data_IF_745900063799
#
_entry.id   IF_745900063799
#
_cell.length_a   1.000
_cell.length_b   1.000
_cell.length_c   1.000
_cell.angle_alpha   90.00
_cell.angle_beta   90.00
_cell.angle_gamma   90.00
#
_symmetry.space_group_name_H-M   'P 1'
#
loop_
_entity.id
_entity.type
_entity.pdbx_description
1 polymer ?
#
# COMPACT_ATOMS: atom_id res chain seq x y z
N UNK A 1 3.51 -4.56 -35.96
CA UNK A 1 4.35 -3.67 -35.99
C UNK A 1 3.55 -2.55 -34.97
N UNK A 2 3.72 -1.63 -34.21
CA UNK A 2 3.40 -0.59 -33.79
C UNK A 2 3.94 0.00 -34.24
N UNK A 3 3.84 1.55 -35.18
CA UNK A 3 4.23 2.43 -35.59
C UNK A 3 3.76 3.68 -34.97
N UNK A 4 4.50 4.83 -34.36
CA UNK A 4 4.31 5.40 -33.30
C UNK A 4 5.04 6.29 -34.97
N UNK A 5 3.59 7.46 -35.18
CA UNK A 5 3.88 8.77 -35.91
C UNK A 5 3.70 9.71 -35.19
N UNK A 6 4.56 10.73 -35.16
CA UNK A 6 4.17 12.23 -34.51
C UNK A 6 3.83 12.53 -35.34
N UNK A 7 2.13 12.69 -35.71
CA UNK A 7 1.39 13.69 -36.64
C UNK A 7 1.20 15.29 -35.20
N UNK A 8 1.82 15.71 -35.31
CA UNK A 8 1.93 17.57 -34.80
C UNK A 8 2.91 17.14 -33.24
N UNK A 9 3.17 18.66 -32.90
CA UNK A 9 3.56 18.45 -31.18
C UNK A 9 2.73 18.71 -30.77
N UNK A 10 2.23 17.60 -29.76
CA UNK A 10 1.98 17.33 -28.52
C UNK A 10 0.65 16.14 -28.61
N UNK A 11 0.31 16.08 -29.93
CA UNK A 11 -0.91 14.75 -30.08
C UNK A 11 0.04 13.68 -30.09
N UNK A 12 -0.27 12.72 -28.72
CA UNK A 12 -0.32 11.16 -29.09
C UNK A 12 -1.21 10.10 -29.39
N UNK A 13 -1.13 9.44 -30.89
CA UNK A 13 -1.97 8.88 -31.10
C UNK A 13 -1.82 7.30 -31.67
N UNK A 14 -2.51 6.98 -30.31
CA UNK A 14 -2.52 5.19 -30.86
C UNK A 14 -3.23 4.31 -31.96
N UNK A 15 -2.36 3.60 -32.77
CA UNK A 15 -3.29 3.12 -33.53
C UNK A 15 -3.26 1.67 -33.51
N UNK A 16 -4.72 1.63 -33.26
CA UNK A 16 -5.49 0.21 -32.77
C UNK A 16 -6.18 -0.40 -33.71
N UNK A 17 -5.98 -1.82 -34.04
CA UNK A 17 -6.74 -2.77 -35.40
C UNK A 17 -7.07 -1.67 -36.46
N UNK A 18 -5.83 -0.53 -36.95
CA UNK A 18 -5.98 0.12 -38.10
C UNK A 18 -6.77 1.66 -37.86
N UNK A 19 -7.39 1.80 -36.69
CA UNK A 19 -7.88 2.60 -36.46
C UNK A 19 -7.13 4.04 -35.64
N UNK A 20 -6.65 5.07 -35.68
CA UNK A 20 -6.15 6.40 -35.24
C UNK A 20 -6.89 6.74 -33.86
N UNK A 21 -6.42 6.59 -32.76
CA UNK A 21 -6.99 7.38 -31.34
C UNK A 21 -6.42 8.07 -30.96
N UNK A 22 -6.60 9.41 -30.73
CA UNK A 22 -5.99 10.68 -30.41
C UNK A 22 -6.11 10.54 -29.02
N UNK A 23 -4.66 11.01 -28.41
CA UNK A 23 -5.25 10.78 -26.52
C UNK A 23 -5.37 11.86 -25.87
N UNK A 24 -4.91 13.23 -26.74
CA UNK A 24 -5.00 14.43 -25.98
C UNK A 24 -5.09 15.82 -26.31
N UNK A 25 -6.34 16.49 -26.64
CA UNK A 25 -6.18 17.61 -25.99
C UNK A 25 -7.76 17.97 -25.25
N UNK A 26 -8.14 18.40 -23.78
CA UNK A 26 -8.98 18.93 -23.57
C UNK A 26 -10.63 18.46 -23.14
N UNK A 27 -11.04 18.07 -22.44
CA UNK A 27 -12.49 17.49 -21.98
C UNK A 27 -13.05 16.86 -23.12
N UNK A 28 -12.85 15.48 -22.21
CA UNK A 28 -14.24 14.78 -22.98
C UNK A 28 -15.70 15.23 -22.57
N UNK A 29 -15.96 15.81 -23.33
CA UNK A 29 -17.68 15.93 -23.22
C UNK A 29 -18.31 14.80 -22.85
N UNK A 30 -18.43 14.60 -21.55
CA UNK A 30 -19.20 13.82 -20.83
C UNK A 30 -21.29 13.98 -21.01
N UNK A 31 -21.09 14.28 -21.98
CA UNK A 31 -22.62 14.57 -22.42
C UNK A 31 -23.64 13.21 -22.41
N UNK A 32 -23.89 12.32 -21.29
CA UNK A 32 -24.79 11.49 -21.21
C UNK A 32 -24.58 10.94 -19.80
N UNK A 33 -23.93 11.19 -18.75
CA UNK A 33 -23.90 10.56 -17.45
C UNK A 33 -24.11 11.86 -16.78
N UNK A 34 -25.61 12.80 -16.96
CA UNK A 34 -26.08 13.48 -16.54
C UNK A 34 -26.43 12.99 -14.49
N UNK A 35 -26.06 13.62 -13.42
CA UNK A 35 -26.63 13.14 -11.94
C UNK A 35 -27.90 12.39 -11.91
N UNK A 36 -27.42 11.16 -11.46
CA UNK A 36 -28.58 10.12 -10.44
C UNK A 36 -27.91 10.52 -8.88
N UNK A 37 -28.98 10.83 -8.07
CA UNK A 37 -29.20 10.44 -7.03
C UNK A 37 -28.58 9.36 -6.31
N UNK A 38 -28.35 8.98 -5.17
CA UNK A 38 -27.88 7.87 -4.34
C UNK A 38 -28.87 6.74 -4.34
N UNK A 39 -28.69 5.74 -4.82
CA UNK A 39 -29.32 4.88 -4.23
C UNK A 39 -28.69 3.27 -4.53
N UNK A 40 -28.00 2.63 -3.52
CA UNK A 40 -27.03 1.87 -3.11
C UNK A 40 -27.23 0.09 -3.36
N UNK A 41 -27.30 -0.63 -4.55
CA UNK A 41 -26.54 -1.98 -4.63
C UNK A 41 -26.46 -2.28 -5.83
N UNK A 42 -27.91 -1.88 -6.79
CA UNK A 42 -28.15 -2.61 -8.14
C UNK A 42 -27.38 -1.81 -9.07
N UNK A 43 -26.49 -0.99 -9.02
CA UNK A 43 -25.98 0.01 -9.88
C UNK A 43 -24.78 -0.33 -10.45
N UNK A 44 -24.36 -1.37 -9.14
CA UNK A 44 -22.61 -1.27 -9.19
C UNK A 44 -22.71 -2.91 -10.13
N UNK A 45 -23.56 -3.76 -10.16
CA UNK A 45 -23.05 -5.04 -10.93
C UNK A 45 -23.46 -4.68 -12.85
N UNK A 46 -23.64 -3.57 -13.18
CA UNK A 46 -23.64 -3.04 -14.21
C UNK A 46 -22.50 -2.23 -15.03
N UNK A 47 -21.76 -1.44 -14.47
CA UNK A 47 -20.89 -0.70 -14.40
C UNK A 47 -19.89 -1.35 -15.03
N UNK A 48 -19.47 -2.84 -14.28
CA UNK A 48 -18.28 -3.11 -14.81
C UNK A 48 -18.14 -4.04 -15.84
N UNK A 49 -19.47 -4.64 -16.35
CA UNK A 49 -19.03 -5.31 -17.80
C UNK A 49 -18.93 -4.54 -19.14
N UNK A 50 -19.48 -3.65 -18.74
CA UNK A 50 -19.53 -2.54 -19.75
C UNK A 50 -18.46 -1.73 -19.70
N UNK A 51 -17.38 -1.32 -18.79
CA UNK A 51 -16.34 -1.03 -18.88
C UNK A 51 -15.14 -0.98 -19.22
N UNK A 52 -15.01 -2.67 -19.47
CA UNK A 52 -13.89 -3.17 -20.27
C UNK A 52 -14.00 -3.56 -21.90
N UNK A 53 -15.58 -3.36 -21.98
CA UNK A 53 -15.88 -3.14 -23.49
C UNK A 53 -15.05 -1.96 -23.91
N UNK A 54 -15.16 -0.60 -23.39
CA UNK A 54 -14.55 0.61 -23.94
C UNK A 54 -13.01 0.05 -24.31
N UNK A 55 -12.95 0.66 -25.58
CA UNK A 55 -11.57 0.13 -26.50
C UNK A 55 -9.87 1.04 -25.50
N UNK A 56 -10.71 1.47 -24.86
CA UNK A 56 -9.20 2.94 -24.24
C UNK A 56 -9.28 2.07 -23.00
N UNK A 57 -10.13 1.55 -22.49
CA UNK A 57 -9.88 1.18 -21.24
C UNK A 57 -9.25 0.07 -21.49
N UNK A 58 -9.82 -1.36 -22.19
CA UNK A 58 -9.57 -2.68 -22.62
C UNK A 58 -7.77 -2.32 -22.81
N UNK A 59 -7.68 -1.48 -23.55
CA UNK A 59 -6.12 -1.01 -24.01
C UNK A 59 -5.42 -0.68 -23.20
N UNK A 60 -5.33 0.14 -21.90
CA UNK A 60 -5.03 0.69 -20.83
C UNK A 60 -4.80 -0.93 -19.93
N UNK A 61 -5.33 -1.74 -19.63
CA UNK A 61 -5.74 -3.27 -18.94
C UNK A 61 -5.08 -3.91 -19.24
N UNK A 62 -4.57 -4.06 -20.91
CA UNK A 62 -4.63 -5.26 -21.99
C UNK A 62 -3.38 -5.84 -21.16
N UNK A 63 -2.40 -5.37 -20.43
CA UNK A 63 -1.02 -6.11 -19.71
C UNK A 63 -1.59 -7.06 -18.44
N UNK A 64 -2.70 -6.14 -17.79
CA UNK A 64 -3.27 -6.95 -16.42
C UNK A 64 -4.25 -8.19 -16.91
N UNK A 65 -5.18 -7.62 -17.93
CA UNK A 65 -5.86 -8.70 -18.59
C UNK A 65 -5.15 -10.29 -19.16
N UNK A 66 -4.37 -10.18 -20.02
CA UNK A 66 -3.37 -10.57 -20.29
C UNK A 66 -2.47 -11.64 -19.34
N UNK A 67 -2.10 -10.98 -18.05
CA UNK A 67 -1.68 -11.88 -16.88
C UNK A 67 -2.49 -13.12 -15.77
N UNK A 68 -3.91 -11.83 -15.66
CA UNK A 68 -4.67 -12.41 -14.81
C UNK A 68 -5.81 -13.18 -15.34
N UNK A 69 -6.30 -13.15 -16.40
CA UNK A 69 -7.52 -13.31 -17.60
C UNK A 69 -8.60 -12.51 -17.00
N UNK A 70 -9.60 -12.39 -18.52
CA UNK A 70 -10.41 -10.97 -18.37
C UNK A 70 -11.44 -11.54 -16.98
N UNK A 71 -12.21 -12.85 -16.29
CA UNK A 71 -12.70 -12.50 -15.73
C UNK A 71 -11.88 -12.55 -14.13
N UNK A 72 -10.88 -12.43 -14.11
CA UNK A 72 -10.27 -11.78 -12.75
C UNK A 72 -9.96 -10.45 -12.91
N UNK A 73 -9.47 -9.77 -14.07
CA UNK A 73 -9.56 -8.62 -14.14
C UNK A 73 -10.85 -7.90 -13.75
N UNK A 74 -12.09 -8.30 -14.42
CA UNK A 74 -13.58 -7.88 -13.77
C UNK A 74 -13.74 -7.72 -12.76
N UNK A 75 -12.96 -8.35 -11.49
CA UNK A 75 -13.08 -8.99 -10.15
C UNK A 75 -12.18 -7.93 -10.00
N UNK A 76 -11.22 -7.51 -10.18
CA UNK A 76 -10.36 -6.04 -9.32
C UNK A 76 -10.76 -4.95 -10.48
N UNK A 77 -11.43 -4.90 -11.24
CA UNK A 77 -12.56 -3.27 -12.21
C UNK A 77 -13.63 -3.44 -10.99
N UNK A 78 -14.19 -4.62 -10.24
CA UNK A 78 -15.61 -4.29 -9.69
C UNK A 78 -15.16 -3.76 -8.23
N UNK A 79 -14.10 -4.31 -7.61
CA UNK A 79 -13.32 -4.14 -6.09
C UNK A 79 -13.66 -2.67 -5.94
N UNK A 80 -13.50 -2.76 -4.10
CA UNK A 80 -12.88 -1.75 -3.55
C UNK A 80 -12.46 -1.51 -2.63
N UNK A 81 -11.24 -0.68 -2.59
CA UNK A 81 -10.43 -0.62 -1.60
C UNK A 81 -10.29 0.52 -1.52
N UNK A 82 -9.97 0.55 0.31
CA UNK A 82 -9.58 1.78 1.25
C UNK A 82 -8.17 1.76 1.59
N UNK A 83 -7.57 3.18 1.14
CA UNK A 83 -5.63 3.35 1.48
C UNK A 83 -6.00 4.67 2.45
N UNK A 84 -5.55 4.00 4.09
CA UNK A 84 -5.67 5.26 5.02
C UNK A 84 -4.19 5.57 5.18
N UNK A 85 -4.05 6.43 5.51
CA UNK A 85 -2.18 6.97 4.79
C UNK A 85 -1.60 7.37 3.94
N UNK A 86 -1.61 8.50 3.31
CA UNK A 86 -1.20 8.58 1.77
C UNK A 86 0.59 9.31 2.01
N UNK A 87 1.27 8.68 2.82
CA UNK A 87 2.53 9.11 2.77
C UNK A 87 3.19 8.17 1.73
N UNK A 88 4.77 8.16 1.91
CA UNK A 88 5.66 7.28 0.95
C UNK A 88 4.94 5.78 0.63
N UNK A 89 4.39 5.01 1.66
CA UNK A 89 3.80 3.90 1.54
C UNK A 89 2.68 4.38 0.50
N UNK A 90 1.31 4.29 1.40
CA UNK A 90 -0.18 4.66 1.00
C UNK A 90 -0.33 5.66 -0.44
N UNK A 91 0.46 6.00 -0.98
CA UNK A 91 0.10 6.99 -2.03
C UNK A 91 0.67 6.04 -2.91
N UNK A 92 1.79 5.33 -3.00
CA UNK A 92 2.47 4.52 -4.15
C UNK A 92 1.54 3.56 -4.21
N UNK A 93 1.16 2.93 -3.30
CA UNK A 93 -0.10 1.49 -2.94
C UNK A 93 -1.36 2.09 -3.53
N UNK A 94 -1.63 3.17 -3.40
CA UNK A 94 -3.55 3.55 -4.01
C UNK A 94 -3.04 4.48 -5.74
N UNK A 95 -1.72 4.60 -6.03
CA UNK A 95 -1.41 4.83 -7.12
C UNK A 95 -1.64 3.76 -8.50
N UNK A 96 -0.58 2.65 -7.41
CA UNK A 96 -0.61 1.49 -8.20
C UNK A 96 -2.02 0.19 -8.71
N UNK A 97 -3.13 0.26 -7.51
CA UNK A 97 -3.95 -0.36 -7.21
C UNK A 97 -4.85 0.87 -8.32
N UNK A 98 -5.25 1.83 -8.71
CA UNK A 98 -5.82 2.54 -9.41
C UNK A 98 -5.60 2.67 -11.03
N UNK A 99 -3.55 2.55 -11.21
CA UNK A 99 -3.33 2.00 -12.48
C UNK A 99 -3.46 0.71 -13.12
N UNK A 100 -3.74 -0.09 -12.22
CA UNK A 100 -4.08 -1.71 -12.30
C UNK A 100 -5.97 -2.00 -12.82
N UNK A 101 -6.55 -0.65 -12.24
CA UNK A 101 -8.15 -1.12 -12.67
C UNK A 101 -8.88 -1.38 -11.09
N UNK A 102 -8.88 -1.23 -10.59
CA UNK A 102 -9.18 -0.81 -9.09
C UNK A 102 -10.62 0.32 -9.53
N UNK A 103 -12.31 -0.23 -9.36
CA UNK A 103 -13.07 0.31 -9.99
C UNK A 103 -13.40 1.67 -8.98
N UNK A 104 -13.10 1.04 -7.65
CA UNK A 104 -13.27 1.69 -6.56
C UNK A 104 -12.44 2.56 -5.46
N UNK A 105 -11.90 3.59 -4.75
CA UNK A 105 -10.68 4.14 -4.18
C UNK A 105 -11.19 4.87 -3.19
N UNK A 106 -11.05 4.43 -1.73
CA UNK A 106 -11.04 5.37 -0.84
C UNK A 106 -9.63 5.91 -0.22
N UNK A 107 -9.61 7.17 -0.44
CA UNK A 107 -8.03 7.30 -0.08
C UNK A 107 -7.92 8.77 1.35
N UNK A 108 -7.76 8.04 2.26
CA UNK A 108 -8.09 9.11 3.26
C UNK A 108 -6.56 9.18 4.12
N UNK A 109 -6.33 10.81 4.23
CA UNK A 109 -5.25 11.34 4.69
C UNK A 109 -5.79 12.52 5.59
N UNK A 110 -4.98 13.09 6.22
CA UNK A 110 -5.58 14.65 6.91
C UNK A 110 -4.31 15.96 6.47
N UNK A 111 -3.04 15.36 6.17
CA UNK A 111 -1.78 15.47 6.35
C UNK A 111 -1.88 16.46 4.93
N UNK A 112 -1.41 17.71 4.57
CA UNK A 112 -0.52 17.92 3.73
C UNK A 112 0.78 17.77 2.93
N UNK A 113 1.00 17.63 1.64
CA UNK A 113 2.15 17.54 0.93
C UNK A 113 3.29 19.07 1.76
N UNK A 114 4.23 17.91 1.99
CA UNK A 114 5.02 19.38 2.33
C UNK A 114 6.31 19.08 1.46
N UNK A 115 7.62 19.92 1.28
CA UNK A 115 8.48 20.00 0.70
C UNK A 115 9.53 18.43 1.14
N UNK A 116 9.48 18.46 2.07
CA UNK A 116 9.66 16.79 2.53
C UNK A 116 9.49 15.49 2.14
N UNK A 117 7.77 15.90 1.48
CA UNK A 117 7.56 14.63 1.06
C UNK A 117 7.63 13.93 -0.36
N UNK A 118 8.02 15.50 -0.98
CA UNK A 118 8.77 15.14 -2.38
C UNK A 118 9.72 14.17 -2.69
N UNK A 119 10.34 13.57 -1.70
CA UNK A 119 11.33 12.97 -1.66
C UNK A 119 10.73 11.02 -1.95
N UNK A 120 9.72 10.71 -1.60
CA UNK A 120 9.06 9.77 -1.99
C UNK A 120 7.43 9.64 -1.91
N UNK A 121 6.61 10.84 -1.95
CA UNK A 121 5.17 10.44 -2.34
C UNK A 121 4.76 10.11 -3.75
N UNK A 122 4.16 9.54 -4.21
CA UNK A 122 4.01 8.85 -5.36
C UNK A 122 4.20 9.86 -6.93
N UNK A 123 3.09 10.92 -6.48
CA UNK A 123 2.59 11.96 -7.62
C UNK A 123 2.68 13.24 -7.42
N UNK A 124 3.44 13.31 -6.51
CA UNK A 124 3.18 15.44 -5.90
C UNK A 124 4.38 15.94 -6.31
N UNK A 125 4.29 17.22 -6.68
CA UNK A 125 5.08 17.78 -7.50
C UNK A 125 5.52 19.24 -6.71
N UNK A 126 6.32 20.13 -6.83
CA UNK A 126 6.34 21.38 -6.15
C UNK A 126 5.43 22.52 -5.61
N UNK A 127 4.53 21.73 -7.33
CA UNK A 127 3.38 22.93 -7.30
C UNK A 127 1.94 22.78 -6.20
N UNK A 128 1.96 21.08 -5.81
CA UNK A 128 1.33 20.39 -4.96
C UNK A 128 1.35 20.33 -3.54
N UNK A 129 2.90 21.29 -3.39
CA UNK A 129 3.34 21.74 -1.48
C UNK A 129 2.47 22.39 -1.07
N UNK A 130 1.51 22.48 -0.12
CA UNK A 130 0.13 22.72 0.79
C UNK A 130 -0.80 22.47 0.64
N UNK A 131 -1.27 21.32 -0.53
CA UNK A 131 -2.57 20.53 -0.54
C UNK A 131 -2.45 19.63 0.26
N UNK A 132 -4.17 19.16 0.30
CA UNK A 132 -3.68 18.19 1.20
C UNK A 132 -3.51 16.73 0.06
N UNK A 133 -2.99 15.85 0.32
CA UNK A 133 -2.05 14.76 0.06
C UNK A 133 -3.70 13.97 -0.50
N UNK A 134 -4.72 13.60 0.32
CA UNK A 134 -5.94 12.99 -0.25
C UNK A 134 -6.03 13.67 -1.39
N UNK A 135 -6.02 15.04 -1.80
CA UNK A 135 -7.07 15.87 -2.48
C UNK A 135 -6.10 15.66 -4.21
N UNK A 136 -4.55 15.81 -3.35
CA UNK A 136 -3.58 15.84 -4.41
C UNK A 136 -3.62 14.64 -5.41
N UNK A 137 -3.73 13.31 -4.88
CA UNK A 137 -3.80 12.09 -5.48
C UNK A 137 -4.92 12.37 -5.97
N UNK A 138 -6.32 12.75 -5.64
CA UNK A 138 -7.46 12.25 -6.36
C UNK A 138 -7.29 13.16 -7.58
N UNK A 139 -6.64 14.58 -7.76
CA UNK A 139 -6.27 15.13 -9.22
C UNK A 139 -5.50 14.63 -9.99
N UNK A 140 -4.37 13.66 -9.28
CA UNK A 140 -3.62 13.24 -10.36
C UNK A 140 -4.57 11.72 -11.02
N UNK A 141 -5.12 11.18 -10.06
CA UNK A 141 -5.91 10.09 -10.19
C UNK A 141 -7.27 10.00 -11.51
N UNK A 142 -7.57 11.27 -11.50
CA UNK A 142 -8.29 11.83 -12.41
C UNK A 142 -7.72 11.74 -13.69
N UNK A 143 -6.62 11.96 -14.08
CA UNK A 143 -5.61 12.15 -15.20
C UNK A 143 -4.95 10.98 -15.07
N UNK A 144 -4.91 9.88 -14.29
CA UNK A 144 -4.31 8.57 -14.80
C UNK A 144 -5.78 7.85 -15.24
N UNK A 145 -6.30 7.22 -14.56
CA UNK A 145 -7.79 6.90 -15.10
C UNK A 145 -9.35 6.91 -14.18
N UNK A 146 -9.57 8.09 -15.10
CA UNK A 146 -10.84 8.81 -15.08
C UNK A 146 -11.99 7.45 -14.40
N UNK A 147 -12.13 6.33 -14.81
CA UNK A 147 -13.17 5.36 -15.16
C UNK A 147 -13.20 5.24 -13.45
N UNK A 148 -11.81 4.85 -12.25
CA UNK A 148 -12.11 4.67 -11.22
C UNK A 148 -12.61 5.50 -10.42
N UNK A 149 -13.99 5.43 -9.23
CA UNK A 149 -14.73 6.20 -8.58
C UNK A 149 -13.40 6.38 -6.95
N UNK A 150 -13.02 7.87 -7.37
CA UNK A 150 -11.87 8.16 -6.17
C UNK A 150 -12.81 9.02 -5.06
N UNK A 151 -12.68 8.79 -4.02
CA UNK A 151 -13.49 8.84 -3.26
C UNK A 151 -12.28 9.60 -1.68
N UNK A 152 -11.84 11.00 -1.82
CA UNK A 152 -11.10 11.25 -1.11
C UNK A 152 -11.47 12.04 0.00
N UNK A 153 -11.01 11.56 1.31
CA UNK A 153 -11.21 12.41 2.50
C UNK A 153 -9.77 12.98 3.73
N UNK A 154 -10.24 14.01 3.72
CA UNK A 154 -9.30 14.92 4.45
C UNK A 154 -9.48 14.48 6.47
N UNK A 155 -9.16 13.53 6.63
CA UNK A 155 -9.40 13.37 8.10
C UNK A 155 -8.69 12.21 8.56
N UNK A 156 -8.67 12.55 9.66
CA UNK A 156 -8.37 11.22 11.03
C UNK A 156 -8.56 10.01 10.78
N UNK A 157 -8.28 9.07 11.37
CA UNK A 157 -8.83 7.69 11.34
C UNK A 157 -8.84 7.79 13.02
N UNK A 158 -10.72 7.79 13.31
CA UNK A 158 -10.83 7.30 15.02
C UNK A 158 -11.63 6.94 15.01
N UNK A 159 -12.33 6.92 16.36
CA UNK A 159 -13.50 5.93 16.80
C UNK A 159 -14.87 6.46 15.85
N UNK A 160 -14.51 8.35 15.64
CA UNK A 160 -15.92 9.18 15.16
C UNK A 160 -16.00 8.55 14.02
N UNK A 161 -14.87 8.92 13.27
CA UNK A 161 -14.74 8.55 11.65
C UNK A 161 -15.10 7.14 11.18
N UNK A 162 -15.05 5.99 12.14
CA UNK A 162 -14.69 4.65 11.96
C UNK A 162 -16.04 4.02 10.51
N UNK A 163 -17.11 4.98 10.71
CA UNK A 163 -18.32 4.34 10.38
C UNK A 163 -18.19 4.81 8.48
N UNK A 164 -17.66 6.33 8.28
CA UNK A 164 -17.40 7.14 7.38
C UNK A 164 -16.00 6.05 6.45
N UNK A 165 -15.17 5.85 6.92
CA UNK A 165 -14.12 5.34 6.72
C UNK A 165 -14.06 4.08 6.09
N UNK A 166 -14.16 3.23 6.91
CA UNK A 166 -14.66 1.44 6.94
C UNK A 166 -16.15 0.91 6.19
N UNK A 167 -17.05 2.05 5.97
CA UNK A 167 -18.61 1.69 5.55
C UNK A 167 -18.38 1.29 3.91
N UNK A 168 -19.40 0.55 3.44
CA UNK A 168 -19.79 0.36 2.43
C UNK A 168 -19.47 -0.77 1.91
N UNK A 169 -18.55 -1.80 2.80
CA UNK A 169 -17.81 -2.89 2.87
C UNK A 169 -16.83 -3.42 1.79
N UNK A 170 -15.65 -2.35 2.01
CA UNK A 170 -14.44 -2.31 1.62
C UNK A 170 -14.30 -3.99 1.33
N UNK A 171 -13.53 -4.81 -0.14
CA UNK A 171 -13.06 -6.10 -0.34
C UNK A 171 -11.20 -6.03 0.18
N UNK A 172 -10.74 -4.90 0.63
CA UNK A 172 -9.60 -4.81 1.25
C UNK A 172 -9.24 -3.17 1.80
N UNK A 173 -8.60 -3.22 2.89
CA UNK A 173 -8.21 -2.18 3.54
C UNK A 173 -6.36 -2.28 3.29
N UNK A 174 -6.00 -1.00 2.99
CA UNK A 174 -4.65 -0.90 3.21
C UNK A 174 -4.14 0.13 4.52
N UNK A 175 -3.80 -0.41 5.42
CA UNK A 175 -3.02 0.06 5.92
C UNK A 175 -1.68 0.79 6.13
N UNK A 176 -1.41 2.35 6.20
CA UNK A 176 -0.28 2.75 5.91
C UNK A 176 0.01 3.76 6.41
N UNK A 177 -0.44 3.98 8.14
CA UNK A 177 -0.80 4.84 8.80
C UNK A 177 0.45 4.28 9.94
N UNK A 178 1.60 5.67 10.05
CA UNK A 178 2.67 5.80 10.79
C UNK A 178 2.34 6.28 12.53
N UNK A 179 1.23 6.42 13.04
CA UNK A 179 1.07 6.98 14.23
C UNK A 179 0.23 5.22 14.91
N UNK A 180 0.75 4.84 15.80
CA UNK A 180 0.46 3.89 16.69
C UNK A 180 -1.18 3.56 17.55
N UNK A 181 -1.44 4.49 18.42
CA UNK A 181 -2.13 4.62 18.44
C UNK A 181 -3.66 4.31 17.79
N UNK A 182 -3.62 5.45 16.49
CA UNK A 182 -4.60 5.44 15.05
C UNK A 182 -4.44 3.55 14.85
N UNK A 183 -3.22 3.39 14.29
CA UNK A 183 -2.80 2.12 13.79
C UNK A 183 -3.79 1.02 14.98
N UNK A 184 -3.33 0.69 15.83
CA UNK A 184 -4.10 -0.33 16.78
C UNK A 184 -5.55 0.26 16.91
N UNK A 185 -6.59 1.27 16.84
CA UNK A 185 -7.68 1.09 16.74
C UNK A 185 -8.00 1.07 15.51
N UNK A 186 -7.14 1.09 14.57
CA UNK A 186 -7.97 0.70 13.00
C UNK A 186 -7.83 -0.95 12.98
N UNK A 187 -6.87 -1.19 13.03
CA UNK A 187 -7.05 -2.74 12.70
C UNK A 187 -7.93 -3.67 13.82
N UNK A 188 -8.05 -3.11 15.35
CA UNK A 188 -8.59 -4.00 16.30
C UNK A 188 -10.34 -3.97 15.37
N UNK A 189 -10.51 -2.84 14.96
CA UNK A 189 -11.90 -2.55 13.79
C UNK A 189 -11.79 -3.41 12.79
N UNK A 190 -10.81 -3.16 12.03
CA UNK A 190 -10.96 -4.49 10.78
C UNK A 190 -11.19 -5.59 11.64
N UNK A 191 -10.46 -6.39 12.55
CA UNK A 191 -10.67 -7.67 13.10
C UNK A 191 -12.45 -7.63 13.82
N UNK A 192 -12.68 -6.94 14.47
CA UNK A 192 -14.01 -6.24 15.10
C UNK A 192 -14.87 -6.36 13.65
N UNK A 193 -15.15 -6.18 12.53
CA UNK A 193 -16.14 -6.04 11.43
C UNK A 193 -15.73 -6.92 10.28
N UNK A 194 -14.91 -8.01 10.68
CA UNK A 194 -14.28 -9.35 9.95
C UNK A 194 -13.68 -8.43 8.41
N UNK A 195 -13.16 -7.54 8.44
CA UNK A 195 -12.70 -6.77 7.19
C UNK A 195 -11.42 -7.26 6.83
N UNK A 196 -10.84 -7.26 5.90
CA UNK A 196 -9.74 -7.89 5.34
C UNK A 196 -8.59 -6.58 4.85
N UNK A 197 -7.32 -6.84 5.94
CA UNK A 197 -6.75 -5.36 5.81
C UNK A 197 -5.26 -6.25 5.80
N UNK A 198 -4.35 -5.67 5.49
CA UNK A 198 -2.52 -5.51 4.73
C UNK A 198 -1.77 -4.12 5.77
N UNK A 199 -1.57 -4.34 6.56
CA UNK A 199 -1.12 -2.89 7.07
C UNK A 199 0.80 -3.01 7.06
N UNK A 200 1.19 -2.03 6.58
CA UNK A 200 2.64 -1.58 6.63
C UNK A 200 3.30 -1.48 8.12
N UNK A 201 4.35 -1.87 8.13
CA UNK A 201 5.04 -1.22 9.73
C UNK A 201 6.32 -0.31 8.74
N UNK A 202 6.98 -0.20 10.13
CA UNK A 202 8.32 1.19 9.99
C UNK A 202 9.10 0.93 8.36
N UNK A 203 8.16 1.73 7.05
CA UNK A 203 9.55 1.12 6.26
C UNK A 203 10.81 2.55 6.14
N UNK A 204 10.65 3.20 7.11
CA UNK A 204 12.02 4.33 7.63
C UNK A 204 13.24 3.45 7.98
N UNK A 205 14.17 4.16 8.12
CA UNK A 205 15.65 4.07 8.37
C UNK A 205 16.35 2.46 7.68
N UNK A 206 15.84 2.00 6.60
CA UNK A 206 15.87 1.09 5.81
C UNK A 206 16.62 1.65 4.23
N UNK A 207 17.18 0.19 3.76
CA UNK A 207 17.86 0.41 2.31
C UNK A 207 17.88 -0.48 1.53
N UNK A 208 17.16 -2.05 1.99
CA UNK A 208 17.49 -3.51 1.55
C UNK A 208 16.33 -3.78 0.83
N UNK A 209 15.92 -3.53 -0.26
CA UNK A 209 14.50 -3.77 -0.93
C UNK A 209 14.21 -5.69 -0.87
N UNK A 210 15.47 -6.07 -1.06
CA UNK A 210 15.18 -7.56 -1.10
C UNK A 210 14.35 -8.43 0.32
N UNK A 211 15.00 -7.78 1.33
CA UNK A 211 14.20 -8.28 2.85
C UNK A 211 12.48 -8.01 3.07
N UNK A 212 11.73 -7.28 2.53
CA UNK A 212 10.41 -6.86 2.03
C UNK A 212 9.96 -8.08 2.29
N UNK A 213 8.78 -8.44 3.38
CA UNK A 213 8.08 -9.50 2.90
C UNK A 213 6.69 -9.27 3.73
N UNK A 214 5.67 -9.95 3.90
CA UNK A 214 4.26 -10.09 3.83
C UNK A 214 3.93 -11.32 4.34
N UNK A 215 3.50 -11.33 5.62
CA UNK A 215 3.16 -12.72 6.61
C UNK A 215 2.44 -11.93 7.98
N UNK A 216 1.84 -12.80 8.74
CA UNK A 216 0.96 -12.77 10.13
C UNK A 216 2.13 -11.29 10.95
N UNK A 217 1.73 -10.80 12.03
CA UNK A 217 1.95 -9.49 12.53
C UNK A 217 2.62 -10.41 13.54
N UNK A 218 2.10 -11.15 14.03
CA UNK A 218 2.94 -12.34 15.04
C UNK A 218 4.13 -12.70 14.87
N UNK A 219 4.73 -12.98 13.44
CA UNK A 219 5.84 -13.10 12.70
C UNK A 219 6.43 -11.98 12.74
N UNK A 220 6.15 -11.18 12.63
CA UNK A 220 7.14 -9.83 12.33
C UNK A 220 7.77 -9.49 13.33
N UNK A 221 9.34 -9.36 12.91
CA UNK A 221 10.37 -9.32 13.69
C UNK A 221 10.90 -8.20 13.22
N UNK A 222 11.98 -7.72 14.09
CA UNK A 222 12.94 -6.97 13.77
C UNK A 222 12.50 -4.75 13.49
N UNK A 223 11.24 -5.15 13.71
CA UNK A 223 10.96 -3.37 13.52
C UNK A 223 9.92 -3.08 14.30
N UNK A 224 10.32 -1.82 15.00
CA UNK A 224 10.13 -1.37 16.45
C UNK A 224 8.54 -0.89 16.48
N UNK A 225 7.93 -0.49 15.26
CA UNK A 225 6.78 0.05 14.91
C UNK A 225 5.69 -1.73 14.96
N UNK A 226 5.96 -2.78 14.59
CA UNK A 226 5.15 -3.86 14.51
C UNK A 226 5.17 -4.64 16.04
N UNK A 227 6.58 -4.28 16.75
CA UNK A 227 6.53 -4.96 18.08
C UNK A 227 5.72 -4.28 18.98
N UNK A 228 5.65 -2.76 18.74
CA UNK A 228 4.66 -1.51 19.80
C UNK A 228 3.10 -2.03 19.31
N UNK A 229 3.10 -2.37 18.37
CA UNK A 229 1.40 -2.35 17.77
C UNK A 229 1.05 -3.86 18.08
N UNK A 230 2.17 -4.66 18.04
CA UNK A 230 1.29 -6.53 18.26
C UNK A 230 1.11 -6.46 20.10
N UNK A 231 1.97 -5.53 20.65
CA UNK A 231 1.84 -5.60 21.92
C UNK A 231 0.70 -4.72 22.60
N UNK A 232 -0.33 -4.13 22.05
CA UNK A 232 -0.95 -3.34 22.32
C UNK A 232 -2.26 -3.53 22.10
N UNK A 233 -2.32 -4.58 20.70
CA UNK A 233 -3.48 -5.23 20.20
C UNK A 233 -3.27 -6.44 20.92
N UNK A 234 -2.55 -7.05 21.37
CA UNK A 234 -2.70 -8.50 22.29
C UNK A 234 -3.17 -7.82 23.82
N UNK A 235 -2.33 -6.72 24.38
CA UNK A 235 -3.25 -5.94 25.48
C UNK A 235 -4.16 -5.26 26.02
N UNK A 236 -4.61 -4.64 24.30
CA UNK A 236 -6.17 -3.88 25.10
C UNK A 236 -6.91 -4.48 24.06
N UNK A 237 -6.87 -5.38 23.26
CA UNK A 237 -8.19 -6.25 22.30
C UNK A 237 -8.08 -7.64 22.40
N UNK A 238 -7.03 -8.41 23.11
CA UNK A 238 -7.07 -9.64 23.03
C UNK A 238 -6.37 -10.43 21.76
N UNK A 239 -5.79 -9.62 20.40
CA UNK A 239 -5.61 -9.99 19.48
C UNK A 239 -4.43 -10.13 19.34
N UNK A 240 -4.09 -11.63 18.37
CA UNK A 240 -2.29 -11.96 18.75
C UNK A 240 -1.81 -12.08 17.32
N UNK A 241 -2.77 -12.50 16.45
CA UNK A 241 -2.84 -12.44 15.06
C UNK A 241 -3.67 -12.30 14.10
N UNK A 242 -3.42 -12.86 12.98
CA UNK A 242 -4.75 -13.14 11.84
C UNK A 242 -4.34 -11.70 11.11
N UNK A 243 -3.34 -10.84 11.42
CA UNK A 243 -3.23 -9.78 10.56
C UNK A 243 -2.42 -9.53 9.64
N UNK A 244 -1.93 -9.38 8.56
CA UNK A 244 -1.05 -9.66 7.03
C UNK A 244 -0.63 -8.64 7.51
N UNK A 245 0.89 -8.37 7.21
CA UNK A 245 1.76 -7.03 7.35
C UNK A 245 2.58 -7.06 6.01
N UNK A 246 2.81 -5.71 5.83
CA UNK A 246 3.94 -5.69 5.06
C UNK A 246 5.06 -5.61 6.05
N UNK A 247 6.37 -6.25 6.14
CA UNK A 247 7.59 -5.26 6.92
C UNK A 247 8.81 -5.67 6.17
N UNK A 248 10.00 -5.13 6.95
CA UNK A 248 11.73 -5.95 6.39
C UNK A 248 12.03 -6.29 7.70
N UNK A 249 12.52 -7.15 6.72
CA UNK A 249 13.72 -8.35 7.95
C UNK A 249 15.33 -7.45 8.22
N UNK A 250 14.80 -6.24 7.87
CA UNK A 250 16.44 -5.35 7.51
C UNK A 250 16.40 -4.85 9.34
N UNK A 251 17.55 -4.76 10.02
CA UNK A 251 17.40 -4.14 10.64
C UNK A 251 17.86 -2.23 10.52
N UNK A 252 17.07 -1.51 11.09
CA UNK A 252 17.23 -0.28 10.70
C UNK A 252 18.93 0.51 10.88
N UNK A 253 19.15 0.90 10.27
CA UNK A 253 20.83 1.66 10.38
C UNK A 253 21.38 2.83 10.60
N UNK A 254 19.98 3.49 10.34
CA UNK A 254 19.90 4.96 10.43
C UNK A 254 19.77 5.46 11.74
N UNK A 255 20.28 6.27 12.55
CA UNK A 255 19.44 7.56 14.27
C UNK A 255 18.69 7.84 13.93
N UNK A 256 17.56 8.30 14.87
CA UNK A 256 16.66 9.61 14.41
C UNK A 256 17.64 10.98 14.72
N UNK A 257 17.28 11.69 14.08
CA UNK A 257 18.03 12.56 13.52
C UNK A 257 17.58 13.49 14.94
N UNK A 258 18.53 14.17 15.58
CA UNK A 258 18.15 14.86 16.61
C UNK A 258 17.49 16.45 16.22
N UNK A 259 16.33 16.80 16.86
CA UNK A 259 15.20 17.52 16.96
C UNK A 259 16.24 19.41 17.55
N UNK A 260 16.19 19.96 16.55
CA UNK A 260 16.57 21.32 16.78
C UNK A 260 15.18 22.24 16.82
N UNK A 261 14.95 22.64 17.79
CA UNK A 261 13.75 23.96 17.51
C UNK A 261 14.20 24.77 17.30
N UNK A 262 13.51 25.71 16.73
CA UNK A 262 13.55 26.73 15.90
C UNK A 262 14.63 27.74 15.89
N UNK A 263 15.13 27.93 17.32
CA UNK A 263 16.03 28.69 18.07
C UNK A 263 17.56 27.96 17.36
N UNK A 264 17.25 26.72 17.46
CA UNK A 264 18.73 25.56 17.44
C UNK A 264 18.77 25.23 18.79
N UNK A 265 18.32 25.15 19.46
CA UNK A 265 18.54 24.55 21.09
C UNK A 265 18.10 23.31 20.42
N UNK A 266 18.69 22.05 22.11
CA UNK A 266 17.75 20.73 21.95
C UNK A 266 16.85 21.34 23.07
N UNK A 267 15.40 21.32 22.43
CA UNK A 267 14.07 21.49 23.27
C UNK A 267 13.68 20.45 23.14
N UNK A 268 12.90 19.86 23.82
CA UNK A 268 11.54 18.94 24.19
C UNK A 268 10.78 18.50 23.20
N UNK A 269 11.19 17.66 22.10
CA UNK A 269 10.58 17.44 20.88
C UNK A 269 8.56 17.46 21.29
N UNK A 270 8.67 16.84 22.51
CA UNK A 270 6.94 16.68 22.88
C UNK A 270 6.48 18.19 22.73
N UNK A 271 7.01 19.41 23.07
CA UNK A 271 6.44 20.41 23.06
C UNK A 271 5.87 20.97 21.77
N UNK A 272 6.57 20.47 20.61
CA UNK A 272 6.81 20.99 19.32
C UNK A 272 5.65 19.98 18.47
N UNK A 273 4.45 18.99 19.24
CA UNK A 273 3.85 18.16 18.79
C UNK A 273 2.32 19.27 18.16
N UNK A 274 2.43 19.33 16.89
CA UNK A 274 1.25 19.53 16.13
C UNK A 274 -0.44 19.00 16.62
N UNK A 275 0.08 17.48 16.81
CA UNK A 275 -1.14 16.51 16.85
C UNK A 275 -0.40 15.60 17.96
N UNK A 276 -1.56 15.74 19.01
CA UNK A 276 -0.86 14.64 20.09
C UNK A 276 -0.68 13.51 19.63
N UNK A 277 1.12 12.74 20.11
CA UNK A 277 0.94 11.34 20.02
C UNK A 277 1.69 10.84 18.48
N UNK A 278 2.27 12.27 17.88
CA UNK A 278 3.03 12.38 16.60
C UNK A 278 4.92 12.52 16.69
N UNK A 279 5.18 11.53 15.94
CA UNK A 279 6.82 11.57 16.28
C UNK A 279 7.14 13.21 15.96
N UNK A 280 8.13 14.26 16.55
CA UNK A 280 8.58 14.77 16.35
C UNK A 280 10.20 14.62 15.97
N UNK A 281 10.55 13.58 16.25
CA UNK A 281 11.88 13.01 15.58
C UNK A 281 11.58 12.38 14.38
N UNK A 282 12.47 12.82 13.18
CA UNK A 282 12.64 12.58 12.11
C UNK A 282 13.50 11.34 11.63
N UNK A 283 12.85 10.17 11.42
CA UNK A 283 12.94 9.11 11.07
C UNK A 283 14.07 9.43 9.24
N UNK A 284 15.28 9.41 9.17
CA UNK A 284 15.82 9.49 7.45
C UNK A 284 15.13 8.11 6.92
N UNK A 285 14.36 9.18 5.59
CA UNK A 285 13.89 7.87 4.50
C UNK A 285 14.22 7.87 3.59
N UNK A 286 14.93 7.05 3.08
CA UNK A 286 15.33 6.70 1.62
C UNK A 286 14.03 6.25 0.66
N UNK A 287 13.28 7.24 0.40
CA UNK A 287 12.11 7.41 -0.45
C UNK A 287 11.84 5.96 -1.54
N UNK A 288 12.90 5.20 -1.94
CA UNK A 288 12.63 3.88 -2.71
C UNK A 288 11.88 2.63 -1.79
N UNK A 289 12.11 2.85 -0.69
CA UNK A 289 11.60 2.13 0.46
C UNK A 289 10.51 1.81 0.74
N UNK A 290 9.77 2.80 1.33
CA UNK A 290 8.21 2.84 1.41
C UNK A 290 7.60 2.93 -0.11
N UNK A 291 8.30 3.41 -1.31
CA UNK A 291 7.86 2.77 -2.30
C UNK A 291 7.55 1.37 -2.57
N UNK A 292 8.20 1.01 -2.32
CA UNK A 292 8.31 -0.88 -2.71
C UNK A 292 7.65 -1.48 -1.64
N UNK A 293 7.34 -0.93 -0.51
CA UNK A 293 6.38 -1.42 0.35
C UNK A 293 4.99 -1.27 -0.23
N UNK A 294 4.78 -0.15 -0.91
CA UNK A 294 3.25 0.47 -1.34
C UNK A 294 2.97 -0.03 -2.73
N UNK A 295 4.21 -1.08 -3.14
CA UNK A 295 3.78 -1.73 -4.91
C UNK A 295 4.02 -2.99 -4.35
N UNK A 296 4.12 -3.38 -3.30
CA UNK A 296 4.33 -5.19 -2.39
C UNK A 296 2.81 -5.69 -2.18
N UNK A 297 2.45 -4.24 -1.14
CA UNK A 297 1.37 -4.17 -0.77
C UNK A 297 0.03 -4.31 -1.91
N UNK A 298 0.19 -3.25 -3.21
CA UNK A 298 -0.73 -3.25 -3.92
C UNK A 298 -0.60 -5.06 -5.09
N UNK A 299 0.63 -5.07 -5.18
CA UNK A 299 0.67 -6.67 -5.73
C UNK A 299 -0.13 -7.69 -4.84
N UNK A 300 0.06 -7.75 -3.35
CA UNK A 300 -0.55 -8.79 -2.77
C UNK A 300 -2.19 -8.27 -2.81
N UNK A 301 -2.78 -7.27 -2.76
CA UNK A 301 -3.68 -6.84 -2.97
C UNK A 301 -4.46 -7.24 -4.30
N UNK A 302 -4.31 -6.96 -5.36
CA UNK A 302 -4.67 -7.31 -6.76
C UNK A 302 -4.59 -8.85 -6.64
N UNK A 303 -3.43 -9.50 -6.28
CA UNK A 303 -3.65 -11.08 -6.60
C UNK A 303 -4.45 -11.64 -5.56
N UNK A 304 -4.52 -11.11 -4.57
CA UNK A 304 -6.42 -11.63 -3.53
C UNK A 304 -7.61 -10.98 -4.32
N UNK A 305 -7.89 -9.68 -5.02
CA UNK A 305 -9.06 -9.23 -5.51
C UNK A 305 -9.49 -10.04 -6.88
N UNK A 306 -7.84 -10.00 -7.77
CA UNK A 306 -8.44 -11.07 -9.06
C UNK A 306 -8.41 -12.94 -8.74
N UNK A 307 -8.15 -13.04 -7.46
CA UNK A 307 -8.40 -15.23 -7.06
C UNK A 307 -7.33 -15.60 -7.99
N UNK A 308 -5.96 -14.59 -8.34
CA UNK A 308 -5.09 -15.21 -8.44
C UNK A 308 -4.22 -16.03 -7.25
N UNK A 309 -3.77 -17.48 -7.18
CA UNK A 309 -2.92 -18.23 -6.13
C UNK A 309 -1.61 -17.96 -6.44
N UNK A 310 -0.69 -17.16 -5.34
CA UNK A 310 0.73 -17.28 -5.41
C UNK A 310 1.38 -18.32 -4.12
N UNK A 311 2.44 -18.70 -5.02
CA UNK A 311 3.05 -18.89 -3.76
C UNK A 311 4.01 -18.47 -2.61
N UNK A 312 4.07 -18.37 -1.28
CA UNK A 312 4.62 -17.37 -0.49
C UNK A 312 5.83 -18.26 -0.01
N UNK A 313 6.93 -17.68 -0.08
CA UNK A 313 8.09 -18.45 0.91
C UNK A 313 7.71 -18.30 2.57
N UNK A 314 7.80 -19.42 3.32
CA UNK A 314 7.75 -19.40 4.46
C UNK A 314 8.77 -18.65 5.43
N UNK A 315 7.94 -17.32 6.43
CA UNK A 315 9.43 -16.65 7.35
C UNK A 315 10.25 -17.81 8.45
N UNK A 316 11.05 -18.20 7.62
CA UNK A 316 11.74 -18.78 8.67
C UNK A 316 12.81 -18.09 9.80
N UNK A 317 12.01 -17.83 10.97
CA UNK A 317 12.85 -17.58 11.88
C UNK A 317 13.79 -18.71 12.58
N UNK A 318 14.91 -18.78 12.61
CA UNK A 318 15.62 -19.52 12.82
C UNK A 318 15.31 -19.91 14.54
N UNK A 319 14.46 -19.55 15.68
CA UNK A 319 15.05 -19.66 16.56
C UNK A 319 16.08 -20.56 17.25
N UNK A 320 16.65 -20.22 18.42
CA UNK A 320 17.78 -21.41 18.97
C UNK A 320 17.32 -22.99 19.03
N UNK A 321 16.38 -23.20 19.11
CA UNK A 321 16.02 -24.49 19.17
C UNK A 321 15.77 -25.36 17.46
N UNK A 322 15.63 -24.24 16.64
CA UNK A 322 16.22 -24.47 14.96
C UNK A 322 17.63 -24.64 14.74
N UNK A 323 18.24 -23.50 15.38
CA UNK A 323 19.73 -23.78 15.68
C UNK A 323 20.48 -25.14 16.21
N UNK A 324 19.52 -25.52 17.22
CA UNK A 324 20.28 -26.66 17.54
C UNK A 324 20.30 -27.66 17.21
N UNK A 325 18.80 -28.08 16.13
CA UNK A 325 18.07 -29.20 15.60
C UNK A 325 19.09 -28.99 14.33
N UNK A 326 19.73 -28.24 13.62
CA UNK A 326 20.00 -27.92 12.78
C UNK A 326 21.78 -29.06 13.10
N UNK A 327 22.32 -27.83 14.16
CA UNK A 327 23.45 -28.43 14.37
C UNK A 327 23.57 -29.70 14.69
N UNK A 328 22.52 -30.54 15.32
CA UNK A 328 22.73 -31.80 15.93
C UNK A 328 22.81 -32.42 14.82
N UNK A 329 21.50 -32.42 13.87
CA UNK A 329 21.54 -32.98 11.93
C UNK A 329 23.19 -32.60 11.55
N UNK A 330 23.71 -31.77 11.46
CA UNK A 330 25.22 -31.98 10.97
C UNK A 330 25.84 -32.46 11.56
N UNK A 331 25.88 -32.71 13.31
CA UNK A 331 26.74 -33.38 13.67
C UNK A 331 26.66 -35.28 13.04
N UNK A 332 25.22 -35.38 13.58
CA UNK A 332 24.47 -36.65 13.12
C UNK A 332 25.31 -37.14 11.35
N UNK A 333 25.21 -35.88 10.66
CA UNK A 333 25.74 -36.13 9.45
C UNK A 333 27.54 -36.36 9.19
N UNK A 334 28.32 -35.58 10.17
CA UNK A 334 29.75 -36.06 10.12
C UNK A 334 30.09 -37.07 10.45
N UNK A 335 29.39 -37.48 12.15
CA UNK A 335 29.64 -38.61 12.33
C UNK A 335 29.16 -39.93 11.45
N UNK A 336 27.82 -39.91 10.65
CA UNK A 336 28.02 -40.97 9.73
C UNK A 336 29.07 -41.18 8.65
N UNK A 337 29.36 -39.61 8.34
CA UNK A 337 30.62 -39.72 7.08
C UNK A 337 31.39 -39.77 7.41
N UNK A 338 32.47 -39.51 8.73
CA UNK A 338 33.80 -39.88 9.04
C UNK A 338 33.69 -40.47 10.53
N UNK A 339 32.82 -40.70 10.90
CA UNK A 339 33.11 -41.90 12.24
C UNK A 339 32.58 -40.72 13.55
N UNK A 340 32.89 -41.27 14.37
CA UNK A 340 32.97 -40.64 15.91
C UNK A 340 34.11 -40.09 16.31
N UNK A 341 34.59 -38.77 16.85
CA UNK A 341 35.80 -38.26 17.13
C UNK A 341 36.76 -39.32 18.22
N UNK A 342 35.67 -40.48 18.31
CA UNK A 342 36.36 -41.28 19.61
C UNK A 342 36.73 -42.40 18.61
N UNK A 343 36.81 -43.16 17.29
CA UNK A 343 37.18 -43.73 16.16
C UNK A 343 38.48 -43.27 15.37
N UNK A 344 38.81 -41.96 15.84
CA UNK A 344 40.24 -41.08 15.18
C UNK A 344 41.45 -41.43 16.09
N UNK A 345 41.94 -42.39 16.60
CA UNK A 345 43.31 -42.94 16.77
C UNK A 345 44.22 -42.45 16.65
#
# INVERSE_FOLDING_TARGET
NKSFTNSKPGALSIQYKGQLIDIVKNGYSTSSLMERKTDTKAENDHFSDDLLKDEIVHEHLTRNIQFFGLESQQKVNKAFVVVIGLGGVGSHAATMLLRSGVGRLRIVDFDQVSLSSLNRHAVATREDVGTSKALCLKKHFKSIFPESQVDARVQIYDASSEEEILGGQPDFILDCIDNIDTKVSLLAACVRRRLKVLSATGAGGRADPTRIRIADLSESSIDPLSRAVRHRLRREYGIDGGINVTFSLEKPKVKLLPFKGPNGEEENPSEYQIVPGFRVRIIPVLGTIPAIFGQVMASHVLTQLSGFSIQTEPIVSFDLAHYCLLHQRLIEHEESLYGTAKQVE
#
